data_IF_439566337050
#
_entry.id   IF_439566337050
#
_cell.length_a   1.000
_cell.length_b   1.000
_cell.length_c   1.000
_cell.angle_alpha   90.00
_cell.angle_beta   90.00
_cell.angle_gamma   90.00
#
_symmetry.space_group_name_H-M   'P 1'
#
loop_
_entity.id
_entity.type
_entity.pdbx_description
1 polymer ?
#
# COMPACT_ATOMS: atom_id res chain seq x y z
N UNK A 1 -30.28 8.82 23.06
CA UNK A 1 -29.17 10.24 22.78
C UNK A 1 -28.03 9.11 22.53
N UNK A 2 -27.44 8.74 23.31
CA UNK A 2 -25.91 7.95 23.63
C UNK A 2 -25.59 6.99 22.20
N UNK A 3 -26.40 6.28 22.05
CA UNK A 3 -26.54 5.77 20.54
C UNK A 3 -26.65 6.24 19.41
N UNK A 4 -27.04 6.93 19.42
CA UNK A 4 -26.59 7.92 17.83
C UNK A 4 -25.90 8.65 17.74
N UNK A 5 -25.14 9.46 18.66
CA UNK A 5 -24.00 9.91 18.87
C UNK A 5 -23.15 9.22 18.65
N UNK A 6 -22.74 8.06 19.13
CA UNK A 6 -21.99 6.63 18.95
C UNK A 6 -21.83 6.35 17.39
N UNK A 7 -22.91 5.49 16.79
CA UNK A 7 -22.90 5.56 15.11
C UNK A 7 -22.57 6.85 14.58
N UNK A 8 -22.96 8.12 14.65
CA UNK A 8 -22.38 8.91 14.13
C UNK A 8 -20.80 9.28 13.76
N UNK A 9 -20.27 8.63 15.39
CA UNK A 9 -18.65 9.08 15.97
C UNK A 9 -17.79 7.89 14.81
N UNK A 10 -18.71 6.66 15.17
CA UNK A 10 -17.76 5.52 14.36
C UNK A 10 -18.25 5.92 12.55
N UNK A 11 -19.19 6.29 12.39
CA UNK A 11 -19.35 6.23 10.91
C UNK A 11 -18.28 7.49 10.27
N UNK A 12 -18.38 8.78 11.35
CA UNK A 12 -17.34 9.32 10.50
C UNK A 12 -15.48 9.20 10.33
N UNK A 13 -15.46 8.29 11.93
CA UNK A 13 -14.05 7.51 11.82
C UNK A 13 -14.04 6.91 10.38
N UNK A 14 -14.85 5.56 9.91
CA UNK A 14 -14.96 4.61 8.99
C UNK A 14 -14.56 5.52 7.75
N UNK A 15 -15.51 7.05 7.51
CA UNK A 15 -15.37 7.93 6.73
C UNK A 15 -14.17 8.16 5.95
N UNK A 16 -13.36 8.93 7.41
CA UNK A 16 -12.08 9.50 7.12
C UNK A 16 -11.28 8.83 7.09
N UNK A 17 -11.05 7.33 7.83
CA UNK A 17 -10.08 5.99 7.86
C UNK A 17 -10.60 5.80 5.98
N UNK A 18 -11.26 5.60 4.87
CA UNK A 18 -12.00 5.33 4.02
C UNK A 18 -10.95 6.59 3.08
N UNK A 19 -10.91 7.88 3.21
CA UNK A 19 -10.38 8.47 2.54
C UNK A 19 -9.38 8.78 2.37
N UNK A 20 -8.60 8.18 3.70
CA UNK A 20 -7.05 8.35 3.97
C UNK A 20 -6.92 7.17 3.01
N UNK A 21 -7.13 5.93 2.80
CA UNK A 21 -7.02 4.77 2.55
C UNK A 21 -6.80 5.05 0.80
N UNK A 22 -7.82 5.72 0.31
CA UNK A 22 -7.75 6.10 -1.17
C UNK A 22 -6.83 6.67 -1.51
N UNK A 23 -6.74 8.02 -0.70
CA UNK A 23 -5.30 9.01 -1.02
C UNK A 23 -4.13 8.23 -1.14
N UNK A 24 -3.71 7.15 -0.29
CA UNK A 24 -3.03 6.65 0.63
C UNK A 24 -2.58 5.85 -0.81
N UNK A 25 -3.42 5.13 -1.27
CA UNK A 25 -3.53 4.29 -2.85
C UNK A 25 -3.00 5.41 -3.95
N UNK A 26 -3.47 6.43 -4.52
CA UNK A 26 -3.04 7.89 -4.77
C UNK A 26 -1.47 7.75 -4.74
N UNK A 27 -1.45 8.11 -3.61
CA UNK A 27 0.25 8.41 -3.39
C UNK A 27 0.94 7.46 -3.07
N UNK A 28 0.64 6.24 -3.26
CA UNK A 28 1.61 4.58 -3.29
C UNK A 28 1.76 4.23 -4.49
N UNK A 29 1.22 4.96 -5.43
CA UNK A 29 1.27 4.71 -6.41
C UNK A 29 2.15 5.50 -7.35
N UNK A 30 1.94 6.78 -7.50
CA UNK A 30 2.87 7.66 -7.05
C UNK A 30 4.43 7.61 -6.91
N UNK A 31 4.33 7.14 -5.76
CA UNK A 31 5.83 6.85 -5.34
C UNK A 31 6.45 5.71 -6.00
N UNK A 32 5.45 4.46 -6.44
CA UNK A 32 5.92 3.25 -6.96
C UNK A 32 6.36 3.76 -8.84
N UNK A 33 5.89 5.05 -9.19
CA UNK A 33 6.19 5.81 -10.20
C UNK A 33 7.65 6.45 -10.27
N UNK A 34 8.00 7.09 -9.52
CA UNK A 34 9.15 7.78 -8.83
C UNK A 34 10.30 6.89 -8.99
N UNK A 35 9.97 5.64 -8.18
CA UNK A 35 10.76 4.88 -7.45
C UNK A 35 11.52 3.94 -9.09
N UNK A 36 10.38 3.87 -9.59
CA UNK A 36 11.24 3.21 -11.22
C UNK A 36 11.90 3.97 -11.98
N UNK A 37 12.26 4.95 -11.65
CA UNK A 37 13.42 6.21 -12.35
C UNK A 37 14.28 5.81 -11.77
N UNK A 38 14.24 5.35 -10.63
CA UNK A 38 15.65 5.03 -9.70
C UNK A 38 15.79 3.52 -9.77
N UNK A 39 15.00 2.56 -9.98
CA UNK A 39 15.38 1.21 -9.69
C UNK A 39 14.86 0.43 -10.89
N UNK A 40 14.84 -0.92 -11.21
CA UNK A 40 13.97 -1.04 -12.25
C UNK A 40 13.53 -2.65 -11.65
N UNK A 41 12.18 -2.77 -11.82
CA UNK A 41 11.50 -3.71 -11.51
C UNK A 41 10.05 -3.82 -12.82
N UNK A 42 9.64 -5.03 -12.65
CA UNK A 42 8.64 -5.68 -13.85
C UNK A 42 7.27 -4.87 -13.56
N UNK A 43 7.04 -5.44 -12.15
CA UNK A 43 5.48 -5.43 -11.72
C UNK A 43 5.25 -4.40 -10.09
N UNK A 44 4.39 -3.86 -9.43
CA UNK A 44 4.15 -4.08 -8.75
C UNK A 44 2.58 -3.72 -8.02
N UNK A 45 2.29 -4.63 -6.53
CA UNK A 45 1.21 -4.69 -6.03
C UNK A 45 1.18 -4.33 -5.25
N UNK A 46 0.01 -3.76 -4.45
CA UNK A 46 -0.71 -3.08 -3.24
C UNK A 46 -1.10 -4.37 -2.67
N UNK A 47 -1.30 -4.89 -1.77
CA UNK A 47 -1.73 -5.90 -0.77
C UNK A 47 -2.13 -5.65 0.62
N UNK A 48 -2.83 -6.46 1.30
CA UNK A 48 -3.31 -6.16 2.81
C UNK A 48 -3.74 -5.09 3.02
N UNK A 49 -3.90 -4.47 4.25
CA UNK A 49 -5.24 -3.64 4.61
C UNK A 49 -4.90 -2.24 3.88
N UNK A 50 -4.40 -1.96 3.12
CA UNK A 50 -4.40 -0.67 2.40
C UNK A 50 -5.77 -1.24 0.62
N UNK A 51 -5.78 -2.68 0.66
CA UNK A 51 -6.82 -2.98 -0.23
C UNK A 51 -7.93 -3.44 0.11
N UNK A 52 -8.60 -3.36 1.09
CA UNK A 52 -9.34 -3.70 2.23
C UNK A 52 -10.25 -2.40 2.74
N UNK A 53 -11.80 -2.61 2.11
CA UNK A 53 -12.26 -1.14 2.53
C UNK A 53 -12.42 -1.20 3.85
N UNK A 54 -12.58 0.02 4.34
CA UNK A 54 -12.66 0.15 6.41
C UNK A 54 -11.46 -0.50 6.86
N UNK A 55 -10.79 -1.23 6.39
CA UNK A 55 -9.65 -1.62 7.64
C UNK A 55 -8.03 -0.92 7.33
N UNK A 56 -8.53 0.21 6.96
CA UNK A 56 -6.87 1.04 6.75
C UNK A 56 -6.84 1.99 7.84
N UNK A 57 -5.87 2.42 8.65
CA UNK A 57 -5.88 3.80 9.44
C UNK A 57 -4.43 4.38 9.00
N UNK A 58 -4.35 5.21 10.21
CA UNK A 58 -3.38 6.17 10.23
C UNK A 58 -2.27 5.68 11.07
N UNK A 59 -1.97 4.24 11.48
CA UNK A 59 -1.34 3.06 11.51
C UNK A 59 -1.46 2.37 11.30
N UNK A 60 -1.29 2.15 10.07
CA UNK A 60 -1.33 0.68 8.97
C UNK A 60 -0.36 1.10 8.05
N UNK A 61 0.70 -0.36 8.25
CA UNK A 61 1.76 -0.12 7.59
C UNK A 61 1.30 -0.35 6.13
N UNK A 62 2.22 -0.30 4.76
CA UNK A 62 1.39 0.00 3.41
C UNK A 62 2.48 -1.65 2.66
N UNK A 63 1.77 -2.11 2.34
CA UNK A 63 2.25 -3.73 1.80
C UNK A 63 2.70 -3.32 0.15
N UNK A 64 3.72 -3.62 -0.14
CA UNK A 64 3.78 -3.98 -1.67
C UNK A 64 4.87 -4.69 -1.72
N UNK A 65 4.40 -5.99 -3.15
CA UNK A 65 5.13 -7.04 -3.72
C UNK A 65 5.65 -6.71 -5.45
N UNK A 66 6.93 -6.63 -5.53
CA UNK A 66 7.59 -6.72 -6.28
C UNK A 66 7.98 -7.50 -7.34
N UNK A 67 7.58 -7.56 -8.30
CA UNK A 67 8.66 -8.62 -9.33
C UNK A 67 9.13 -7.92 -10.12
N UNK A 68 10.37 -8.88 -10.49
CA UNK A 68 11.88 -8.09 -11.10
C UNK A 68 12.22 -7.21 -10.28
N UNK A 69 12.16 -7.30 -9.36
CA UNK A 69 13.10 -5.89 -8.17
C UNK A 69 14.15 -6.96 -7.77
N UNK A 70 15.66 -6.17 -8.04
CA UNK A 70 16.71 -6.35 -7.99
C UNK A 70 17.02 -6.78 -6.16
N UNK A 71 17.64 -7.74 -5.31
CA UNK A 71 17.39 -7.99 -3.98
C UNK A 71 18.28 -6.93 -3.59
N UNK A 72 19.80 -6.41 -4.62
CA UNK A 72 20.36 -5.42 -3.43
C UNK A 72 20.04 -4.43 -3.78
N UNK A 73 18.70 -3.95 -4.36
CA UNK A 73 17.90 -2.68 -4.18
C UNK A 73 16.90 -2.49 -3.47
N UNK A 74 16.30 -3.52 -2.14
CA UNK A 74 15.70 -3.74 -1.54
C UNK A 74 15.89 -2.53 -0.69
N UNK A 75 17.02 -2.37 0.17
CA UNK A 75 16.72 -1.23 1.23
C UNK A 75 16.25 0.30 0.19
N UNK A 76 17.31 0.26 -0.63
CA UNK A 76 16.40 1.51 -1.27
C UNK A 76 15.59 1.87 -1.81
N UNK A 77 14.60 0.44 -2.08
CA UNK A 77 13.06 0.62 -1.94
C UNK A 77 12.48 1.36 -1.05
N UNK A 78 12.75 0.49 -0.20
CA UNK A 78 12.11 0.51 1.17
C UNK A 78 12.32 1.88 1.89
N UNK A 79 13.35 2.56 1.61
CA UNK A 79 13.63 3.54 1.98
C UNK A 79 13.43 5.08 1.18
N UNK A 80 13.39 5.03 0.22
CA UNK A 80 12.95 5.55 -0.83
C UNK A 80 11.26 5.87 -0.58
N UNK A 81 10.11 4.43 -0.38
CA UNK A 81 9.23 4.45 -0.62
C UNK A 81 8.29 5.01 0.70
N UNK A 82 9.65 4.63 1.97
CA UNK A 82 8.88 4.96 3.20
C UNK A 82 9.33 6.54 3.11
N UNK A 83 10.21 7.55 2.63
CA UNK A 83 10.52 8.52 3.36
C UNK A 83 9.11 9.52 2.09
N UNK A 84 8.85 9.16 0.89
CA UNK A 84 7.77 9.27 -0.16
C UNK A 84 6.66 9.68 0.77
N UNK A 85 6.46 8.68 1.41
CA UNK A 85 4.97 8.53 1.85
C UNK A 85 4.74 9.03 3.79
N UNK A 86 5.86 9.24 4.27
CA UNK A 86 5.61 9.11 5.08
C UNK A 86 5.05 8.36 6.32
N UNK A 87 5.68 6.83 5.90
CA UNK A 87 5.17 5.62 6.36
C UNK A 87 5.52 4.63 6.03
N UNK A 88 5.20 3.73 7.41
CA UNK A 88 6.11 2.24 7.04
C UNK A 88 5.47 1.68 5.87
N UNK A 89 6.66 0.90 5.27
CA UNK A 89 6.17 0.38 4.36
C UNK A 89 6.91 -0.71 4.10
N UNK A 90 6.15 -2.22 4.27
CA UNK A 90 6.78 -3.24 3.96
C UNK A 90 6.56 -4.06 2.41
N UNK A 91 8.19 -4.18 1.90
CA UNK A 91 8.38 -4.76 0.95
C UNK A 91 8.63 -6.21 0.82
N UNK A 92 8.12 -7.17 -0.16
CA UNK A 92 8.73 -8.35 -0.55
C UNK A 92 8.47 -8.50 -2.08
N UNK A 93 9.46 -9.35 -2.39
CA UNK A 93 9.70 -9.80 -3.35
C UNK A 93 8.12 -10.94 -3.87
N UNK A 94 7.75 -10.79 -4.72
CA UNK A 94 6.89 -11.83 -5.15
C UNK A 94 7.02 -13.30 -5.21
N UNK A 95 8.53 -13.27 -6.11
CA UNK A 95 8.76 -14.15 -6.46
C UNK A 95 8.96 -15.50 -5.37
N UNK A 96 9.40 -14.50 -3.79
CA UNK A 96 9.72 -15.36 -3.16
C UNK A 96 8.63 -15.60 -1.72
N UNK A 97 7.39 -15.82 -2.09
CA UNK A 97 6.42 -15.74 -1.23
C UNK A 97 5.36 -17.12 -1.38
N UNK A 98 4.98 -17.43 -0.48
CA UNK A 98 3.84 -18.56 -0.62
C UNK A 98 2.50 -18.03 -1.06
N UNK A 99 2.41 -16.60 -0.55
CA UNK A 99 1.22 -16.33 -1.30
C UNK A 99 0.82 -15.89 -2.29
N UNK A 100 1.78 -15.73 -3.25
CA UNK A 100 2.02 -15.13 -4.62
C UNK A 100 0.13 -15.03 -4.93
N UNK A 101 -0.19 -15.99 -5.33
CA UNK A 101 -1.47 -16.38 -6.65
C UNK A 101 -3.00 -15.40 -5.95
N UNK A 102 -2.40 -15.05 -4.23
CA UNK A 102 -3.63 -14.05 -3.82
C UNK A 102 -3.28 -12.67 -3.83
N UNK A 103 -2.11 -12.21 -3.87
CA UNK A 103 -2.16 -11.19 -4.24
C UNK A 103 -1.89 -10.52 -5.39
N UNK A 104 -2.00 -11.75 -6.88
CA UNK A 104 -1.93 -11.68 -8.23
C UNK A 104 -4.06 -11.25 -8.47
N UNK A 105 -4.44 -12.12 -7.56
CA UNK A 105 -6.01 -12.23 -7.33
C UNK A 105 -6.68 -10.87 -6.72
N UNK A 106 -6.37 -10.43 -5.24
CA UNK A 106 -6.66 -9.76 -4.41
C UNK A 106 -6.03 -8.29 -4.99
N UNK A 107 -4.96 -8.33 -5.22
CA UNK A 107 -3.58 -7.00 -5.16
C UNK A 107 -4.32 -5.81 -6.10
N UNK A 108 -3.69 -4.74 -5.48
CA UNK A 108 -3.73 -3.44 -6.18
C UNK A 108 -2.73 -3.31 -7.57
N UNK A 109 -2.93 -3.93 -8.51
CA UNK A 109 -1.53 -3.83 -9.45
C UNK A 109 -1.29 -2.23 -10.03
N UNK A 110 -0.23 -1.90 -9.70
CA UNK A 110 0.75 -0.71 -9.89
C UNK A 110 0.47 -0.52 -11.62
N UNK A 111 0.42 0.46 -12.49
CA UNK A 111 0.51 -0.03 -13.85
C UNK A 111 1.59 1.27 -14.40
N UNK A 112 2.36 1.36 -14.83
CA UNK A 112 3.37 1.86 -15.82
C UNK A 112 2.64 2.88 -16.70
N UNK A 113 2.81 4.32 -16.41
CA UNK A 113 2.12 5.56 -17.28
C UNK A 113 3.16 5.76 -18.11
#
# INVERSE_FOLDING_TARGET
MGLEIIREVYKKKAEEGERLRLKTIKDTFEAIQRLREEVPFQEAYLFGSVTETYQFGTSSDIDIAFEGLDRDRLFFAVSFLSRYLERDVNVVHIEGIDFKDKILKEGMRWKKE
#
